data_IF_949677729474
#
_entry.id   IF_949677729474
#
_cell.length_a   1.000
_cell.length_b   1.000
_cell.length_c   1.000
_cell.angle_alpha   90.00
_cell.angle_beta   90.00
_cell.angle_gamma   90.00
#
_symmetry.space_group_name_H-M   'P 1'
#
loop_
_entity.id
_entity.type
_entity.pdbx_description
1 polymer ?
#
# COMPACT_ATOMS: atom_id res chain seq x y z
N UNK A 1 33.11 16.36 4.99
CA UNK A 1 32.14 15.31 5.62
C UNK A 1 30.78 16.31 5.93
N UNK A 2 30.06 16.24 4.77
CA UNK A 2 29.25 17.35 4.73
C UNK A 2 27.97 16.59 5.87
N UNK A 3 27.72 17.72 6.77
CA UNK A 3 26.71 16.93 7.56
C UNK A 3 25.61 16.26 6.97
N UNK A 4 24.73 15.28 7.23
CA UNK A 4 23.27 15.18 6.60
C UNK A 4 22.79 15.65 7.70
N UNK A 5 22.02 16.00 6.82
CA UNK A 5 20.91 16.79 7.58
C UNK A 5 19.85 15.73 8.46
N UNK A 6 18.75 15.89 9.31
CA UNK A 6 18.27 14.63 10.14
C UNK A 6 17.59 14.48 9.37
N UNK A 7 16.51 14.72 8.02
CA UNK A 7 15.95 13.99 7.07
C UNK A 7 17.30 13.33 6.39
N UNK A 8 17.78 13.36 5.65
CA UNK A 8 19.09 12.69 4.93
C UNK A 8 19.32 11.34 5.86
N UNK A 9 19.15 11.38 7.30
CA UNK A 9 20.06 10.60 8.44
C UNK A 9 18.25 9.70 8.25
N UNK A 10 17.22 9.77 8.22
CA UNK A 10 16.13 9.16 8.19
C UNK A 10 15.92 8.43 6.77
N UNK A 11 15.92 8.76 5.97
CA UNK A 11 16.21 8.32 4.39
C UNK A 11 16.85 7.58 4.40
N UNK A 12 18.37 7.75 5.08
CA UNK A 12 19.49 6.02 5.01
C UNK A 12 18.69 5.07 5.99
N UNK A 13 18.10 5.25 7.34
CA UNK A 13 17.89 4.41 7.96
C UNK A 13 16.71 3.83 7.65
N UNK A 14 15.70 4.46 6.61
CA UNK A 14 15.07 3.83 5.74
C UNK A 14 15.24 3.11 4.80
N UNK A 15 16.47 3.21 3.50
CA UNK A 15 16.65 2.71 2.69
C UNK A 15 17.24 0.92 3.27
N UNK A 16 18.04 1.43 4.03
CA UNK A 16 19.30 0.01 4.72
C UNK A 16 18.18 -0.91 5.61
N UNK A 17 17.19 -0.99 6.55
CA UNK A 17 15.94 -1.15 7.34
C UNK A 17 15.02 -2.15 6.10
N UNK A 18 14.46 -1.71 5.09
CA UNK A 18 13.80 -2.31 4.26
C UNK A 18 14.45 -2.60 2.78
N UNK A 19 16.10 -3.35 2.99
CA UNK A 19 16.77 -4.30 2.36
C UNK A 19 16.31 -5.49 2.50
N UNK A 20 16.30 -5.72 4.18
CA UNK A 20 15.68 -7.36 4.40
C UNK A 20 14.63 -7.79 3.94
N UNK A 21 13.47 -6.82 3.88
CA UNK A 21 12.10 -7.09 3.53
C UNK A 21 12.09 -7.15 1.69
N UNK A 22 12.76 -6.91 1.03
CA UNK A 22 13.12 -6.96 -0.20
C UNK A 22 13.51 -8.11 -0.84
N UNK A 23 14.34 -8.65 0.13
CA UNK A 23 14.87 -10.34 -0.45
C UNK A 23 13.63 -10.74 0.08
N UNK A 24 12.80 -10.91 1.25
CA UNK A 24 11.83 -12.03 1.63
C UNK A 24 10.95 -11.70 0.90
N UNK A 25 10.41 -10.23 0.70
CA UNK A 25 9.59 -10.09 -0.49
C UNK A 25 9.65 -10.53 -2.24
N UNK A 26 11.00 -11.00 -2.44
CA UNK A 26 11.32 -11.30 -3.68
C UNK A 26 11.19 -13.30 -3.54
N UNK A 27 11.67 -13.26 -2.31
CA UNK A 27 11.79 -15.34 -2.26
C UNK A 27 9.92 -15.27 -1.93
N UNK A 28 9.27 -14.75 -1.59
CA UNK A 28 7.89 -14.84 -1.56
C UNK A 28 6.87 -14.59 -2.81
N UNK A 29 7.63 -13.73 -3.74
CA UNK A 29 7.36 -13.62 -4.97
C UNK A 29 7.30 -14.73 -6.13
N UNK A 30 8.72 -14.90 -5.69
CA UNK A 30 8.71 -16.41 -6.75
C UNK A 30 8.14 -17.70 -5.73
N UNK A 31 8.20 -18.04 -4.71
CA UNK A 31 7.25 -19.17 -4.00
C UNK A 31 6.09 -19.45 -4.81
N UNK A 32 5.08 -18.18 -4.45
CA UNK A 32 3.94 -17.40 -5.26
C UNK A 32 3.17 -17.59 -6.56
N UNK A 33 4.32 -17.68 -7.35
CA UNK A 33 4.46 -17.63 -8.87
C UNK A 33 3.81 -15.71 -9.16
N UNK A 34 4.19 -15.43 -10.40
CA UNK A 34 3.91 -13.94 -10.71
C UNK A 34 2.51 -13.57 -11.49
N UNK A 35 1.97 -14.75 -11.49
CA UNK A 35 0.56 -14.12 -12.66
C UNK A 35 -0.75 -14.64 -12.35
N UNK A 36 -0.82 -15.25 -10.67
CA UNK A 36 -2.20 -14.98 -10.13
C UNK A 36 -2.30 -14.79 -8.55
N UNK A 37 -1.00 -14.10 -7.93
CA UNK A 37 -1.16 -13.78 -7.14
C UNK A 37 -0.50 -12.50 -6.65
N UNK A 38 -1.10 -11.42 -7.69
CA UNK A 38 -0.68 -9.88 -7.99
C UNK A 38 -0.13 -9.26 -6.06
N UNK A 39 -0.97 -9.57 -5.61
CA UNK A 39 -0.66 -8.54 -4.27
C UNK A 39 0.67 -9.09 -3.27
N UNK A 40 1.61 -10.36 -4.30
CA UNK A 40 2.85 -10.41 -2.91
C UNK A 40 3.82 -10.00 -4.48
N UNK A 41 3.68 -9.63 -5.55
CA UNK A 41 4.15 -8.81 -6.60
C UNK A 41 4.32 -7.12 -6.01
N UNK A 42 3.05 -6.70 -5.79
CA UNK A 42 3.18 -5.56 -4.78
C UNK A 42 4.11 -5.01 -3.49
N UNK A 43 4.24 -5.93 -2.60
CA UNK A 43 5.00 -6.03 -1.58
C UNK A 43 6.18 -5.91 -2.26
N UNK A 44 6.92 -6.23 -3.07
CA UNK A 44 7.96 -6.23 -3.78
C UNK A 44 8.09 -4.89 -4.57
N UNK A 45 7.20 -4.54 -5.26
CA UNK A 45 7.07 -3.34 -6.18
C UNK A 45 7.67 -2.02 -4.64
N UNK A 46 6.92 -2.17 -3.77
CA UNK A 46 6.25 -1.82 -2.77
C UNK A 46 7.77 -1.20 -1.99
N UNK A 47 8.59 -2.31 -1.72
CA UNK A 47 9.97 -2.45 -1.05
C UNK A 47 11.12 -1.84 -1.95
N UNK A 48 11.17 -1.84 -3.36
CA UNK A 48 12.02 -1.33 -4.61
C UNK A 48 11.82 0.04 -3.92
N UNK A 49 10.63 0.34 -3.99
CA UNK A 49 10.27 2.43 -4.12
C UNK A 49 10.68 2.91 -3.24
N UNK A 50 10.46 1.92 -1.76
CA UNK A 50 11.15 2.54 -0.52
C UNK A 50 12.64 2.72 -0.25
N UNK A 51 13.64 1.57 -1.34
CA UNK A 51 15.34 1.59 -0.71
C UNK A 51 15.23 2.03 -1.97
N UNK A 52 14.78 2.74 -3.79
CA UNK A 52 14.81 3.60 -3.90
C UNK A 52 14.53 5.60 -3.67
N UNK A 53 13.62 5.59 -2.92
CA UNK A 53 13.33 6.70 -2.62
C UNK A 53 14.27 7.04 -1.70
N UNK A 54 14.75 6.01 -0.53
CA UNK A 54 15.55 6.88 0.45
C UNK A 54 17.09 7.09 -0.20
N UNK A 55 17.26 6.07 -1.37
CA UNK A 55 18.28 6.32 -1.84
C UNK A 55 18.68 7.86 -2.41
N UNK A 56 17.58 7.92 -3.67
CA UNK A 56 17.30 9.23 -4.21
C UNK A 56 17.75 10.58 -3.45
N UNK A 57 16.71 10.21 -2.09
CA UNK A 57 16.73 11.72 -0.81
C UNK A 57 18.19 11.83 -0.36
N UNK A 58 19.09 10.32 -0.05
CA UNK A 58 20.36 10.54 0.54
C UNK A 58 21.34 11.41 -0.78
N UNK A 59 20.90 10.76 -2.15
CA UNK A 59 21.96 11.39 -2.86
C UNK A 59 21.65 12.82 -3.51
N UNK A 60 20.22 12.98 -3.18
CA UNK A 60 20.24 14.86 -3.13
C UNK A 60 20.88 15.42 -2.80
N UNK A 61 20.84 15.40 -0.69
CA UNK A 61 21.65 15.82 -0.08
C UNK A 61 23.09 15.95 -0.16
N UNK A 62 23.55 14.88 -1.29
CA UNK A 62 25.44 14.67 -1.39
C UNK A 62 25.58 15.32 -2.59
N UNK A 63 25.47 15.57 -3.54
CA UNK A 63 25.32 15.87 -4.61
C UNK A 63 25.35 17.80 -4.97
N UNK A 64 26.79 18.18 -4.52
CA UNK A 64 26.73 19.52 -4.92
C UNK A 64 26.80 20.06 -6.46
N UNK A 65 26.30 20.89 -6.80
CA UNK A 65 24.96 22.01 -6.32
C UNK A 65 23.74 21.65 -6.67
N UNK A 66 22.90 20.96 -6.09
CA UNK A 66 21.68 20.61 -5.68
C UNK A 66 20.67 20.40 -6.98
N UNK A 67 20.21 19.33 -7.22
CA UNK A 67 19.55 18.70 -7.98
C UNK A 67 18.25 18.73 -7.65
N UNK A 68 17.04 19.99 -8.44
CA UNK A 68 15.50 19.83 -7.68
C UNK A 68 15.37 18.49 -7.83
N UNK A 69 15.30 18.04 -9.17
CA UNK A 69 14.83 16.57 -9.41
C UNK A 69 15.39 15.26 -8.52
N UNK A 70 16.10 15.03 -8.09
CA UNK A 70 16.40 14.12 -7.41
C UNK A 70 15.43 14.74 -5.71
N UNK A 71 15.13 15.48 -5.38
CA UNK A 71 14.45 15.71 -5.17
C UNK A 71 12.88 15.60 -4.88
N UNK A 72 12.71 15.99 -6.12
CA UNK A 72 11.28 16.08 -6.49
C UNK A 72 10.89 14.10 -6.09
N UNK A 73 12.07 13.49 -7.15
CA UNK A 73 11.99 11.97 -7.50
C UNK A 73 12.17 10.98 -5.86
N UNK A 74 12.76 11.67 -5.17
CA UNK A 74 12.71 11.00 -3.33
C UNK A 74 11.73 11.07 -2.92
N UNK A 75 11.04 12.80 -2.96
CA UNK A 75 9.78 12.92 -2.39
C UNK A 75 8.63 12.34 -2.75
N UNK A 76 8.23 11.90 -4.04
CA UNK A 76 7.26 11.31 -4.86
C UNK A 76 7.16 10.07 -4.29
N UNK A 77 8.74 9.19 -4.54
CA UNK A 77 8.79 7.78 -3.62
C UNK A 77 8.38 7.83 -2.06
N UNK A 78 8.79 8.37 -1.29
CA UNK A 78 8.04 8.55 0.03
C UNK A 78 6.46 9.00 0.32
N UNK A 79 6.09 9.95 -0.52
CA UNK A 79 4.59 10.19 -0.53
C UNK A 79 3.58 8.99 -1.35
N UNK A 80 4.59 8.21 -2.29
CA UNK A 80 3.98 7.35 -2.89
C UNK A 80 3.48 6.22 -1.95
N UNK A 81 4.23 6.13 -1.05
CA UNK A 81 4.62 4.76 0.07
C UNK A 81 3.52 3.92 0.49
N UNK A 82 2.41 4.71 0.44
CA UNK A 82 1.02 4.59 0.99
C UNK A 82 -0.03 3.89 -0.38
N UNK A 83 0.69 4.04 -1.40
CA UNK A 83 -0.40 3.64 -2.35
C UNK A 83 -0.11 2.26 -3.03
N UNK A 84 1.09 1.65 -3.18
CA UNK A 84 1.86 0.30 -3.60
C UNK A 84 1.36 -0.54 -2.18
N UNK A 85 0.97 0.05 -0.90
CA UNK A 85 0.94 -0.93 -0.11
C UNK A 85 -0.66 -1.03 0.13
N UNK A 86 -1.53 0.15 -0.24
CA UNK A 86 -2.88 -0.40 -0.31
C UNK A 86 -3.20 -0.82 -1.47
N UNK A 87 -2.62 -1.02 -2.78
CA UNK A 87 -2.88 -2.17 -3.66
C UNK A 87 -2.55 -3.21 -3.50
N UNK A 88 -1.26 -3.21 -2.59
CA UNK A 88 -0.94 -4.81 -2.16
C UNK A 88 -2.02 -5.23 -1.67
N UNK A 89 -2.66 -4.62 -0.23
CA UNK A 89 -4.05 -5.03 0.72
C UNK A 89 -4.82 -5.63 -0.01
N UNK A 90 -5.49 -5.14 -1.29
CA UNK A 90 -6.46 -5.04 -2.44
C UNK A 90 -6.26 -6.18 -3.31
N UNK A 91 -5.09 -6.60 -3.98
CA UNK A 91 -4.18 -7.87 -4.26
C UNK A 91 -4.25 -8.59 -3.00
N UNK A 92 -4.50 -8.82 -2.12
CA UNK A 92 -4.69 -10.20 -0.98
C UNK A 92 -5.92 -10.10 -0.92
N UNK A 93 -6.60 -8.92 -0.61
CA UNK A 93 -7.81 -9.46 -0.46
C UNK A 93 -8.78 -9.78 -1.82
N UNK A 94 -8.28 -9.69 -3.20
CA UNK A 94 -8.61 -10.46 -4.42
C UNK A 94 -8.18 -11.61 -4.42
N UNK A 95 -6.84 -12.00 -3.63
CA UNK A 95 -6.63 -13.55 -3.23
C UNK A 95 -7.28 -14.01 -2.87
N UNK A 96 -8.08 -13.61 -1.40
CA UNK A 96 -8.64 -14.55 -0.40
C UNK A 96 -10.35 -14.66 -1.08
N UNK A 97 -10.76 -13.90 -2.01
CA UNK A 97 -12.19 -13.79 -2.81
C UNK A 97 -12.12 -14.68 -4.11
N UNK A 98 -10.88 -15.47 -4.47
CA UNK A 98 -10.91 -16.65 -5.37
C UNK A 98 -11.41 -18.03 -5.26
N UNK A 99 -12.25 -17.96 -6.03
CA UNK A 99 -12.76 -19.57 -5.54
C UNK A 99 -12.10 -20.82 -6.27
N UNK A 100 -12.48 -21.61 -5.52
CA UNK A 100 -11.93 -23.54 -6.17
C UNK A 100 -11.16 -23.28 -7.54
N UNK A 101 -12.18 -22.57 -8.52
CA UNK A 101 -11.61 -22.50 -10.07
C UNK A 101 -10.46 -21.70 -10.31
N UNK A 102 -9.92 -20.76 -9.37
CA UNK A 102 -9.25 -20.06 -9.05
C UNK A 102 -9.81 -18.49 -9.80
N UNK A 103 -10.85 -18.45 -10.26
CA UNK A 103 -11.58 -17.30 -10.94
C UNK A 103 -12.21 -16.64 -9.57
N UNK A 104 -12.06 -15.39 -9.41
CA UNK A 104 -12.56 -14.26 -8.65
C UNK A 104 -14.18 -13.77 -9.75
N UNK A 105 -15.08 -14.18 -8.85
CA UNK A 105 -16.58 -14.12 -9.76
C UNK A 105 -16.14 -11.99 -9.84
N UNK A 106 -15.87 -11.60 -8.68
CA UNK A 106 -15.84 -10.00 -9.39
C UNK A 106 -14.38 -9.23 -9.39
N UNK A 107 -13.70 -10.21 -10.30
CA UNK A 107 -12.46 -9.84 -10.58
C UNK A 107 -12.19 -8.33 -11.30
N UNK A 108 -13.11 -7.84 -12.05
CA UNK A 108 -13.44 -6.75 -12.87
C UNK A 108 -13.72 -5.64 -11.65
N UNK A 109 -13.87 -5.70 -10.49
CA UNK A 109 -14.19 -4.84 -9.23
C UNK A 109 -12.86 -4.06 -8.94
N UNK A 110 -11.98 -5.54 -8.67
CA UNK A 110 -11.18 -5.36 -8.50
C UNK A 110 -10.02 -4.88 -9.12
N UNK A 111 -10.11 -5.01 -10.33
CA UNK A 111 -9.35 -4.39 -11.40
C UNK A 111 -9.56 -2.56 -11.48
N UNK A 112 -10.77 -2.58 -11.43
CA UNK A 112 -11.46 -0.71 -11.36
C UNK A 112 -10.83 -0.30 -10.39
N UNK A 113 -10.85 -0.83 -9.06
CA UNK A 113 -10.49 -0.34 -7.76
C UNK A 113 -8.78 -0.22 -7.67
N UNK A 114 -7.83 -0.84 -8.79
CA UNK A 114 -6.50 -0.86 -8.82
C UNK A 114 -6.21 -0.16 -9.75
N UNK A 115 -7.01 0.58 -10.40
CA UNK A 115 -6.80 1.71 -11.61
C UNK A 115 -7.55 3.01 -10.99
N UNK A 116 -8.46 2.74 -10.12
CA UNK A 116 -8.61 4.01 -9.53
C UNK A 116 -7.28 4.36 -8.39
N UNK A 117 -6.79 3.21 -7.79
CA UNK A 117 -5.68 3.83 -7.43
C UNK A 117 -4.27 4.18 -7.84
N UNK A 118 -4.09 3.57 -9.21
CA UNK A 118 -2.85 3.93 -10.21
C UNK A 118 -3.27 5.41 -10.94
N UNK A 119 -4.51 5.70 -10.60
CA UNK A 119 -5.29 7.22 -11.22
C UNK A 119 -4.45 8.25 -10.02
N UNK A 120 -5.03 7.76 -8.90
CA UNK A 120 -4.49 8.55 -7.95
C UNK A 120 -3.09 8.73 -7.27
N UNK A 121 -2.19 7.76 -7.75
CA UNK A 121 -1.02 8.08 -7.52
C UNK A 121 -0.18 8.63 -8.34
N UNK A 122 -0.59 8.81 -9.88
CA UNK A 122 0.11 9.42 -10.58
C UNK A 122 -0.11 10.91 -10.70
N UNK A 123 -1.54 11.34 -10.06
CA UNK A 123 -2.08 12.71 -9.57
C UNK A 123 -1.14 13.02 -8.57
N UNK A 124 -0.86 12.50 -7.90
CA UNK A 124 -0.32 12.86 -6.39
C UNK A 124 1.33 13.36 -6.63
N UNK A 125 1.72 12.29 -8.08
CA UNK A 125 3.37 12.32 -8.53
C UNK A 125 3.06 13.82 -9.04
N UNK A 126 2.06 14.12 -9.67
CA UNK A 126 1.84 15.22 -10.82
C UNK A 126 1.64 16.67 -9.57
N UNK A 127 1.64 16.39 -8.76
CA UNK A 127 0.80 17.49 -7.39
C UNK A 127 2.10 17.76 -6.72
N UNK A 128 2.95 16.61 -6.76
CA UNK A 128 4.35 17.11 -6.26
C UNK A 128 5.50 17.67 -6.90
N UNK A 129 5.64 17.55 -8.35
CA UNK A 129 6.04 18.09 -9.24
C UNK A 129 5.37 19.33 -9.63
N UNK A 130 4.33 19.48 -9.68
CA UNK A 130 3.88 20.91 -10.34
C UNK A 130 3.98 21.88 -9.35
N UNK A 131 3.85 21.56 -7.80
CA UNK A 131 4.36 22.46 -6.99
C UNK A 131 5.57 22.81 -6.55
N UNK A 132 6.64 22.25 -7.24
CA UNK A 132 8.34 23.16 -7.34
C UNK A 132 8.34 24.03 -8.38
N UNK A 133 6.85 24.52 -9.50
CA UNK A 133 6.72 25.58 -9.89
C UNK A 133 6.51 26.81 -9.61
N UNK A 134 7.33 27.79 -10.22
CA UNK A 134 7.69 28.89 -9.60
C UNK A 134 6.42 29.87 -9.96
N UNK A 135 5.74 29.19 -10.90
CA UNK A 135 4.48 29.95 -11.51
C UNK A 135 3.07 29.74 -10.12
N UNK A 136 2.48 30.74 -9.38
CA UNK A 136 1.14 30.63 -8.73
C UNK A 136 0.15 29.87 -8.66
N UNK A 137 -0.26 29.90 -10.31
CA UNK A 137 -1.28 29.24 -10.73
C UNK A 137 -1.33 27.85 -10.32
N UNK A 138 0.18 27.52 -11.38
CA UNK A 138 0.78 26.09 -11.24
C UNK A 138 0.68 25.66 -9.77
N UNK A 139 1.10 26.17 -8.58
CA UNK A 139 1.62 25.74 -7.60
C UNK A 139 -0.42 25.54 -6.89
N UNK A 140 -1.02 26.43 -7.19
CA UNK A 140 -2.15 26.17 -6.67
C UNK A 140 -3.28 24.62 -6.97
N UNK A 141 -3.21 24.67 -8.67
CA UNK A 141 -3.29 23.42 -9.25
C UNK A 141 -2.56 21.82 -8.98
N UNK A 142 -1.40 21.94 -7.89
CA UNK A 142 -0.89 21.00 -7.54
C UNK A 142 -0.86 20.43 -6.35
N UNK A 143 -1.46 21.93 -5.90
CA UNK A 143 -1.90 21.23 -4.03
C UNK A 143 -3.65 21.25 -4.36
N UNK A 144 -3.89 21.09 -5.26
CA UNK A 144 -5.54 20.52 -5.15
C UNK A 144 -5.06 19.19 -5.76
N UNK A 145 -4.26 18.75 -6.76
CA UNK A 145 -4.18 17.66 -7.01
C UNK A 145 -3.64 16.67 -6.01
N UNK A 146 -2.93 17.09 -5.14
CA UNK A 146 -1.98 16.65 -4.35
C UNK A 146 -3.08 15.79 -3.30
N UNK A 147 -3.90 17.03 -2.91
CA UNK A 147 -5.10 16.78 -2.23
C UNK A 147 -6.31 15.63 -2.47
N UNK A 148 -6.83 15.73 -3.58
CA UNK A 148 -7.39 15.04 -3.93
C UNK A 148 -6.86 13.11 -4.45
N UNK A 149 -5.99 13.58 -4.46
CA UNK A 149 -5.12 11.90 -4.37
C UNK A 149 -4.98 11.44 -3.60
N UNK A 150 -5.13 11.87 -2.24
CA UNK A 150 -4.50 11.66 -0.91
C UNK A 150 -6.35 11.35 -0.27
N UNK A 151 -6.69 12.34 -0.38
CA UNK A 151 -8.41 11.74 -0.06
C UNK A 151 -8.90 10.70 -0.85
N UNK A 152 -8.73 10.68 -2.42
CA UNK A 152 -9.18 8.91 -2.89
C UNK A 152 -8.46 7.99 -2.07
N UNK A 153 -7.26 7.70 -1.86
CA UNK A 153 -6.59 7.42 -0.96
C UNK A 153 -7.53 6.93 0.14
N UNK A 154 -7.74 7.80 0.92
CA UNK A 154 -8.43 7.85 2.32
C UNK A 154 -9.89 7.07 1.65
N UNK A 155 -10.58 7.17 0.91
CA UNK A 155 -11.75 6.37 0.09
C UNK A 155 -11.32 4.68 0.11
N UNK A 156 -10.42 4.94 -0.92
CA UNK A 156 -9.96 3.54 -1.03
C UNK A 156 -9.32 2.73 0.26
N UNK A 157 -9.04 3.23 1.11
CA UNK A 157 -9.02 2.67 2.45
C UNK A 157 -10.19 2.12 3.64
N UNK A 158 -11.01 2.99 3.18
CA UNK A 158 -12.71 2.86 3.81
C UNK A 158 -13.32 1.49 2.88
N UNK A 159 -12.68 1.62 1.16
CA UNK A 159 -13.79 0.50 0.36
C UNK A 159 -12.83 -1.05 0.85
N UNK A 160 -11.55 -0.86 1.04
CA UNK A 160 -10.71 -2.08 1.58
C UNK A 160 -11.59 -2.73 2.86
N UNK A 161 -11.33 -2.29 3.98
CA UNK A 161 -11.86 -1.80 5.03
C UNK A 161 -13.59 -2.68 5.07
N UNK A 162 -14.23 -2.31 4.46
CA UNK A 162 -15.77 -2.72 4.20
C UNK A 162 -15.66 -4.34 3.47
N UNK A 163 -14.42 -4.58 2.08
CA UNK A 163 -14.82 -5.46 1.88
C UNK A 163 -14.12 -6.71 2.76
N UNK A 164 -13.00 -6.49 3.79
CA UNK A 164 -12.40 -6.91 4.62
C UNK A 164 -13.68 -7.40 5.59
N UNK A 165 -14.30 -6.47 6.08
CA UNK A 165 -15.86 -7.02 6.74
C UNK A 165 -16.74 -7.69 6.61
N UNK A 166 -17.01 -7.96 4.95
CA UNK A 166 -17.68 -8.30 4.24
C UNK A 166 -17.27 -9.77 4.22
N UNK A 167 -15.77 -9.73 3.76
CA UNK A 167 -15.55 -11.14 3.84
C UNK A 167 -15.23 -12.00 5.64
N UNK A 168 -15.39 -11.30 6.45
CA UNK A 168 -15.41 -11.69 7.80
C UNK A 168 -16.88 -12.13 7.72
N UNK A 169 -18.17 -11.58 8.03
CA UNK A 169 -19.61 -11.98 7.53
C UNK A 169 -19.28 -13.03 6.88
N UNK A 170 -18.86 -13.17 5.79
CA UNK A 170 -19.24 -14.46 5.07
C UNK A 170 -17.69 -16.01 5.48
N UNK A 171 -17.03 -15.92 6.45
CA UNK A 171 -15.63 -16.14 6.63
C UNK A 171 -16.12 -17.92 7.05
N UNK A 172 -17.19 -18.41 6.97
CA UNK A 172 -17.85 -19.89 6.99
C UNK A 172 -17.64 -20.37 5.90
N UNK A 173 -17.58 -20.12 4.62
CA UNK A 173 -17.64 -20.12 3.37
C UNK A 173 -16.13 -20.17 3.11
N UNK A 174 -15.47 -19.66 3.53
CA UNK A 174 -14.21 -19.36 2.98
C UNK A 174 -12.88 -20.85 3.30
N UNK A 175 -11.89 -21.00 2.74
CA UNK A 175 -10.88 -22.11 3.10
C UNK A 175 -10.19 -22.13 4.10
N UNK A 176 -9.64 -22.69 4.55
CA UNK A 176 -8.88 -22.83 5.88
C UNK A 176 -8.00 -21.50 5.86
N UNK A 177 -7.06 -22.12 4.78
CA UNK A 177 -5.68 -21.28 4.11
C UNK A 177 -5.78 -19.75 4.40
N UNK A 178 -6.78 -19.29 3.58
CA UNK A 178 -7.33 -17.93 3.09
C UNK A 178 -8.09 -17.02 4.32
N UNK A 179 -8.56 -18.23 5.22
CA UNK A 179 -8.99 -16.82 6.28
C UNK A 179 -7.39 -16.95 7.10
N UNK A 180 -6.43 -17.68 7.51
CA UNK A 180 -5.09 -17.17 7.83
C UNK A 180 -4.70 -15.81 6.80
N UNK A 181 -4.72 -15.64 6.03
CA UNK A 181 -4.75 -14.03 4.80
C UNK A 181 -5.64 -13.59 5.63
N UNK A 182 -6.79 -13.42 5.69
CA UNK A 182 -7.76 -12.67 5.91
C UNK A 182 -7.78 -11.95 7.31
N UNK A 183 -7.16 -12.42 8.31
CA UNK A 183 -6.65 -12.53 9.55
C UNK A 183 -5.56 -11.47 9.34
N UNK A 184 -4.30 -11.88 9.09
CA UNK A 184 -3.64 -10.84 8.82
C UNK A 184 -3.64 -9.65 8.14
N UNK A 185 -4.45 -9.66 7.22
CA UNK A 185 -5.06 -8.00 6.38
C UNK A 185 -5.36 -7.63 7.63
N UNK A 186 -6.59 -8.32 8.61
CA UNK A 186 -7.26 -7.27 9.88
C UNK A 186 -6.52 -6.53 10.59
N UNK A 187 -5.40 -7.33 11.16
CA UNK A 187 -3.96 -7.16 11.85
C UNK A 187 -3.59 -5.73 11.38
N UNK A 188 -3.10 -6.52 9.98
CA UNK A 188 -2.62 -4.89 9.50
C UNK A 188 -3.55 -3.72 9.26
N UNK A 189 -4.61 -3.95 8.79
CA UNK A 189 -5.73 -2.87 8.58
C UNK A 189 -5.41 -1.51 9.66
N UNK A 190 -5.94 -1.75 10.81
CA UNK A 190 -5.44 -0.71 11.82
C UNK A 190 -3.99 0.21 11.59
N UNK A 191 -2.96 -0.61 11.55
CA UNK A 191 -1.73 -0.08 11.42
C UNK A 191 -2.08 1.29 9.97
N UNK A 192 -2.54 0.27 8.65
CA UNK A 192 -2.86 1.07 7.59
C UNK A 192 -3.69 2.34 7.59
N UNK A 193 -4.40 2.06 8.28
CA UNK A 193 -5.44 3.36 8.63
C UNK A 193 -4.63 4.50 9.24
N UNK A 194 -3.87 3.91 10.30
CA UNK A 194 -3.03 5.26 10.73
C UNK A 194 -2.49 6.25 10.08
N UNK A 195 -1.55 4.88 8.86
CA UNK A 195 -0.68 5.37 7.76
C UNK A 195 -1.35 6.23 6.97
N UNK A 196 -2.91 5.68 6.88
CA UNK A 196 -3.19 7.09 5.52
C UNK A 196 -3.59 8.17 6.26
N UNK A 197 -4.15 7.98 7.46
CA UNK A 197 -5.08 9.78 8.11
C UNK A 197 -3.61 10.31 8.61
N UNK A 198 -2.25 9.99 8.64
CA UNK A 198 -1.32 10.40 8.97
C UNK A 198 -0.81 11.26 7.18
N UNK A 199 -1.13 10.85 6.18
CA UNK A 199 -0.99 11.39 5.00
C UNK A 199 -1.92 12.50 4.71
N UNK A 200 -2.74 12.19 5.11
CA UNK A 200 -4.21 12.88 5.12
C UNK A 200 -3.31 14.14 6.00
N UNK A 201 -3.60 13.68 7.11
CA UNK A 201 -2.98 14.95 8.09
C UNK A 201 -1.83 15.95 7.60
N UNK A 202 -0.73 15.12 7.15
CA UNK A 202 0.61 15.72 6.79
C UNK A 202 -0.03 16.57 5.29
N UNK A 203 -1.04 16.51 4.35
CA UNK A 203 -1.30 16.90 3.06
C UNK A 203 -2.08 18.39 3.45
N UNK A 204 -2.97 18.18 4.66
CA UNK A 204 -3.36 19.44 4.73
C UNK A 204 -3.00 20.43 5.98
N UNK A 205 -2.03 19.70 6.26
CA UNK A 205 -1.21 20.61 7.15
C UNK A 205 -0.19 21.66 6.77
N UNK A 206 -0.07 21.62 5.47
CA UNK A 206 0.98 21.87 4.59
C UNK A 206 0.21 23.32 3.65
N UNK A 207 -0.09 24.63 3.85
CA UNK A 207 -0.42 25.77 2.70
C UNK A 207 0.32 25.31 1.60
N UNK A 208 1.62 24.94 1.78
CA UNK A 208 2.15 25.12 0.37
C UNK A 208 3.23 23.64 0.57
N UNK A 209 3.71 22.99 -0.64
CA UNK A 209 4.83 21.79 -0.34
C UNK A 209 5.43 22.97 -1.46
N UNK A 210 6.43 23.16 -0.12
CA UNK A 210 7.89 23.95 -0.61
C UNK A 210 9.17 23.04 -0.85
N UNK A 211 10.31 22.73 -1.26
CA UNK A 211 11.49 22.13 -1.02
C UNK A 211 12.44 23.16 -0.89
N UNK A 212 12.68 22.26 0.52
CA UNK A 212 13.40 24.01 1.42
C UNK A 212 14.76 23.67 1.05
N UNK A 213 15.22 24.34 -0.22
CA UNK A 213 16.71 24.14 -0.93
C UNK A 213 17.32 25.54 -1.16
N UNK A 214 16.34 26.53 -1.05
CA UNK A 214 16.59 28.05 -1.28
C UNK A 214 15.81 28.61 -0.36
N UNK A 215 16.38 29.77 1.05
CA UNK A 215 15.16 30.32 1.47
C UNK A 215 14.30 30.17 2.26
N UNK A 216 14.45 29.98 3.32
CA UNK A 216 13.49 29.97 4.85
C UNK A 216 12.66 30.33 4.92
N UNK A 217 11.48 30.49 4.10
CA UNK A 217 9.97 31.12 4.17
C UNK A 217 9.55 30.20 5.26
N UNK A 218 9.72 30.50 6.33
CA UNK A 218 8.80 29.71 7.90
C UNK A 218 7.40 30.66 7.79
N UNK A 219 6.54 29.80 6.85
CA UNK A 219 5.32 30.48 6.84
C UNK A 219 4.52 29.80 7.66
N UNK A 220 4.79 30.26 9.20
CA UNK A 220 4.53 29.48 10.43
C UNK A 220 2.75 29.41 10.66
N UNK A 221 1.96 28.92 9.87
CA UNK A 221 0.51 28.71 9.62
C UNK A 221 -0.10 28.49 11.30
N UNK A 222 -0.19 29.81 12.46
CA UNK A 222 -0.32 28.83 13.88
C UNK A 222 -1.74 27.78 13.79
N UNK A 223 -1.67 26.69 13.30
CA UNK A 223 -2.80 25.42 13.11
C UNK A 223 -1.88 24.52 13.74
N UNK A 224 -2.68 24.01 15.00
CA UNK A 224 -1.79 22.80 15.62
C UNK A 224 -1.93 21.31 14.98
N UNK A 225 -2.46 21.44 13.79
CA UNK A 225 -1.70 20.78 12.58
C UNK A 225 -0.42 20.81 11.93
N UNK A 226 0.15 21.85 12.01
CA UNK A 226 1.55 22.02 11.45
C UNK A 226 2.54 20.76 11.99
N UNK A 227 2.21 20.51 13.36
CA UNK A 227 3.42 19.33 14.08
C UNK A 227 3.05 17.81 13.09
N UNK A 228 1.86 17.60 12.29
CA UNK A 228 1.80 16.72 11.30
C UNK A 228 2.48 16.70 9.73
N UNK A 229 3.01 17.88 9.56
CA UNK A 229 4.06 18.15 8.45
C UNK A 229 5.34 17.42 8.35
N UNK A 230 5.19 16.47 7.24
CA UNK A 230 6.21 15.22 7.06
C UNK A 230 7.75 16.17 7.13
N UNK A 231 7.61 17.45 6.43
CA UNK A 231 9.12 18.28 6.32
C UNK A 231 8.93 19.26 7.65
N UNK A 232 8.20 19.99 8.25
CA UNK A 232 8.29 20.66 9.22
C UNK A 232 7.85 20.84 10.37
N UNK A 233 7.53 19.55 10.65
CA UNK A 233 6.43 18.96 12.05
C UNK A 233 7.47 18.62 12.62
N UNK A 234 7.02 17.75 13.55
CA UNK A 234 7.69 17.21 14.80
C UNK A 234 7.86 15.31 13.95
N UNK A 235 9.45 15.42 13.86
CA UNK A 235 10.12 14.09 13.19
C UNK A 235 9.55 12.87 14.30
N UNK A 236 9.11 13.08 15.24
CA UNK A 236 8.91 11.85 16.36
C UNK A 236 7.38 11.58 15.77
N UNK A 237 6.65 12.33 15.57
CA UNK A 237 5.14 11.84 14.86
C UNK A 237 5.13 11.34 13.67
N UNK A 238 6.22 11.71 12.77
CA UNK A 238 6.33 11.50 11.21
C UNK A 238 7.15 9.60 11.42
N UNK A 239 8.12 9.52 12.84
CA UNK A 239 8.57 8.03 12.78
C UNK A 239 7.03 7.38 12.98
N UNK A 240 6.70 7.83 14.50
CA UNK A 240 5.82 6.77 14.50
C UNK A 240 4.37 6.68 13.86
N UNK A 241 3.82 7.48 12.92
CA UNK A 241 2.62 7.26 13.05
C UNK A 241 2.78 7.02 10.80
N UNK A 242 4.00 7.54 10.73
CA UNK A 242 4.60 7.25 9.12
C UNK A 242 5.11 5.98 9.20
N UNK A 243 6.21 6.00 9.67
CA UNK A 243 7.50 4.73 9.31
C UNK A 243 6.82 3.20 10.04
N UNK A 244 6.80 3.53 11.46
CA UNK A 244 6.49 2.35 12.44
C UNK A 244 4.96 1.80 12.09
N UNK A 245 4.46 2.66 11.39
CA UNK A 245 2.79 1.63 11.40
C UNK A 245 2.87 0.60 9.74
N UNK A 246 3.87 1.41 8.92
CA UNK A 246 4.35 0.80 7.77
C UNK A 246 5.72 -0.31 7.92
N UNK A 247 6.31 -0.23 9.00
CA UNK A 247 6.94 -1.42 8.82
C UNK A 247 6.31 -2.56 10.04
N UNK A 248 5.19 -2.33 10.68
CA UNK A 248 4.61 -3.45 10.95
C UNK A 248 3.55 -3.81 10.14
N UNK A 249 2.74 -3.43 9.42
CA UNK A 249 2.04 -3.32 8.01
C UNK A 249 3.01 -4.12 7.22
N UNK A 250 4.26 -3.81 7.01
CA UNK A 250 4.74 -5.24 5.58
C UNK A 250 5.53 -6.43 6.55
N UNK A 251 5.70 -6.13 7.98
CA UNK A 251 6.30 -7.80 8.69
C UNK A 251 5.03 -8.41 8.71
N UNK A 252 3.83 -8.03 9.34
CA UNK A 252 2.07 -9.02 8.79
C UNK A 252 2.18 -9.71 7.81
N UNK A 253 2.25 -8.53 6.61
CA UNK A 253 1.98 -9.53 5.24
C UNK A 253 3.54 -10.24 4.75
N UNK A 254 4.64 -9.88 5.29
CA UNK A 254 5.72 -11.09 4.78
C UNK A 254 5.41 -12.16 5.77
N UNK A 255 5.25 -12.07 6.97
CA UNK A 255 4.99 -13.12 7.98
C UNK A 255 3.95 -13.94 7.02
N UNK A 256 2.73 -13.44 6.52
CA UNK A 256 1.77 -14.16 6.22
C UNK A 256 1.90 -15.22 4.94
N UNK A 257 2.99 -14.19 3.69
CA UNK A 257 3.26 -14.40 2.68
C UNK A 257 4.34 -15.96 3.20
N UNK A 258 4.82 -16.07 3.88
CA UNK A 258 5.53 -17.19 4.18
C UNK A 258 4.86 -18.30 4.76
N UNK A 259 4.26 -17.70 6.02
CA UNK A 259 2.69 -19.19 6.43
C UNK A 259 2.17 -19.47 5.34
N UNK A 260 1.55 -19.07 4.33
CA UNK A 260 0.29 -19.57 3.56
C UNK A 260 1.14 -20.59 2.26
N UNK A 261 0.67 -21.94 2.63
CA UNK A 261 0.79 -22.43 1.41
C UNK A 261 0.03 -22.73 0.68
N UNK A 262 0.06 -21.71 -0.23
CA UNK A 262 -1.19 -21.74 -1.74
C UNK A 262 -1.10 -22.69 -2.24
N UNK A 263 -0.12 -23.48 -2.13
CA UNK A 263 0.43 -24.62 -3.25
C UNK A 263 -0.94 -26.22 -2.70
N UNK A 264 -1.03 -25.94 -1.79
CA UNK A 264 -1.79 -27.61 -0.80
C UNK A 264 -3.13 -27.12 -1.82
N UNK A 265 -4.00 -25.50 -1.69
CA UNK A 265 -5.36 -25.55 -1.85
C UNK A 265 -5.24 -26.35 -3.32
N UNK A 266 -4.47 -25.80 -4.22
CA UNK A 266 -5.12 -26.62 -5.50
C UNK A 266 -4.39 -28.23 -5.95
N UNK A 267 -3.67 -28.66 -5.29
CA UNK A 267 -3.39 -30.08 -5.13
C UNK A 267 -4.58 -31.10 -4.83
N UNK A 268 -5.83 -30.52 -3.95
CA UNK A 268 -6.09 -31.40 -3.16
C UNK A 268 -8.04 -31.00 -4.25
N UNK A 269 -7.81 -29.99 -5.03
CA UNK A 269 -8.81 -29.79 -5.89
C UNK A 269 -8.56 -30.92 -7.02
N UNK A 270 -7.14 -30.83 -7.40
CA UNK A 270 -7.05 -31.67 -8.57
C UNK A 270 -6.74 -33.37 -8.31
N UNK A 271 -7.03 -34.05 -7.51
CA UNK A 271 -6.66 -34.95 -6.61
C UNK A 271 -8.14 -35.89 -6.54
N UNK A 272 -9.60 -35.04 -6.54
CA UNK A 272 -10.43 -36.13 -6.45
C UNK A 272 -10.60 -36.07 -5.26
N UNK A 273 -11.09 -34.96 -4.01
CA UNK A 273 -11.87 -34.91 -3.46
C UNK A 273 -13.10 -34.55 -3.40
N UNK A 274 -13.81 -34.96 -3.42
CA UNK A 274 -15.49 -34.49 -3.39
C UNK A 274 -14.94 -34.64 -1.61
N UNK A 275 -15.58 -33.06 -0.90
CA UNK A 275 -15.89 -32.70 0.55
C UNK A 275 -17.19 -32.32 0.96
N UNK A 276 -18.41 -32.70 0.77
CA UNK A 276 -19.34 -31.87 1.65
C UNK A 276 -19.05 -31.05 2.56
N UNK A 277 -19.44 -29.82 2.36
CA UNK A 277 -19.79 -29.15 3.65
C UNK A 277 -20.99 -27.77 2.67
N UNK A 278 -22.29 -28.87 3.31
CA UNK A 278 -23.07 -28.34 3.73
C UNK A 278 -23.89 -28.88 4.49
N UNK A 279 -24.59 -28.76 5.49
CA UNK A 279 -24.93 -29.51 6.51
C UNK A 279 -26.02 -30.11 5.31
N UNK A 280 -26.62 -31.58 5.59
CA UNK A 280 -27.55 -32.50 4.69
C UNK A 280 -29.01 -31.51 5.14
N UNK A 281 -29.28 -30.93 4.19
CA UNK A 281 -31.11 -30.73 4.06
C UNK A 281 -31.25 -31.64 3.00
N UNK A 282 -32.51 -32.55 3.17
CA UNK A 282 -32.68 -33.31 2.01
C UNK A 282 -33.65 -32.77 0.80
N UNK A 283 -32.42 -33.43 -0.12
CA UNK A 283 -33.57 -33.46 -1.19
C UNK A 283 -33.45 -34.55 -2.05
N UNK A 284 -34.69 -35.29 -1.87
CA UNK A 284 -35.08 -36.54 -2.78
C UNK A 284 -34.83 -36.02 -4.30
N UNK A 285 -34.41 -36.75 -5.19
CA UNK A 285 -34.18 -36.50 -6.54
C UNK A 285 -34.87 -37.47 -7.35
N UNK A 286 -35.63 -36.89 -8.01
CA UNK A 286 -36.53 -38.12 -8.88
C UNK A 286 -35.94 -38.63 -10.04
N UNK A 287 -35.96 -39.98 -10.32
CA UNK A 287 -35.64 -40.62 -11.44
C UNK A 287 -35.34 -40.55 -12.43
N UNK A 288 -33.86 -41.29 -13.15
CA UNK A 288 -33.86 -40.52 -14.82
C UNK A 288 -34.81 -41.56 -15.60
N UNK A 289 -35.37 -40.44 -16.68
CA UNK A 289 -36.00 -41.77 -17.57
C UNK A 289 -34.85 -42.17 -18.70
N UNK A 290 -34.73 -43.34 -19.01
CA UNK A 290 -33.79 -44.38 -20.14
C UNK A 290 -34.30 -44.01 -21.23
N UNK A 291 -33.41 -43.68 -22.32
CA UNK A 291 -34.22 -43.46 -23.43
C UNK A 291 -34.21 -44.93 -24.32
N UNK A 292 -35.08 -45.19 -25.10
CA UNK A 292 -35.21 -46.57 -25.75
C UNK A 292 -34.20 -46.41 -26.93
#
# INVERSE_FOLDING_TARGET
MSKLNTQGILALITAVAYLPFLFISFYISKKHGFGRNAGWVLLLIFSIIRVVGGALLVAAEEITPPNINLYIAGYACEASGVSPLLMCTLGLLQTVTQGPDGRSKNARVFRLIHLVGLAALVLTIIGISDATSSSSDSQSHANLFRRIGVLVFGLMFIILAAIALFLWCQVGSLMKHRRTLLVAITIALPFIGVRTLYSILSTFSSSSFGISGTSTTTSTTTNSLSQFNMFNGNWHIYVIMGMVTEYVAIIVYSVAGMILPLESDYKLTTYGDEYPLYPEGHYQYPQQYRPA
#
